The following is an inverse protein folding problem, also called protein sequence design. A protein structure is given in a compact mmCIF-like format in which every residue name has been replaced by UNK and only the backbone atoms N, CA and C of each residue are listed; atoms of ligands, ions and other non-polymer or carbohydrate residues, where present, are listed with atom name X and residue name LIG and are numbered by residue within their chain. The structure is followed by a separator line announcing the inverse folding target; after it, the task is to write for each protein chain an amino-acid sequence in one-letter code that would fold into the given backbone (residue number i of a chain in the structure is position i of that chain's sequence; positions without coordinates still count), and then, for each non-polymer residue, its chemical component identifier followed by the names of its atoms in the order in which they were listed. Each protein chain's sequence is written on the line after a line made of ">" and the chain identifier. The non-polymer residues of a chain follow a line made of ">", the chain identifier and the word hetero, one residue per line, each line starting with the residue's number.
data_IF_478734662529
#
_entry.id   IF_478734662529
#
_cell.length_a   1.000
_cell.length_b   1.000
_cell.length_c   1.000
_cell.angle_alpha   90.00
_cell.angle_beta   90.00
_cell.angle_gamma   90.00
#
_symmetry.space_group_name_H-M   'P 1'
#
loop_
_entity.id
_entity.type
_entity.pdbx_description
1 polymer ?
#
# COMPACT_ATOMS: atom_id res chain seq x y z
N UNK A 1 40.98 5.83 97.27
CA UNK A 1 41.19 7.64 97.26
C UNK A 1 40.33 8.24 96.29
N UNK A 2 39.59 8.81 96.69
CA UNK A 2 39.04 10.17 96.25
C UNK A 2 38.69 10.55 94.83
N UNK A 3 37.74 10.80 94.05
CA UNK A 3 36.55 11.63 94.84
C UNK A 3 35.53 11.90 93.20
N UNK A 4 34.40 12.02 93.45
CA UNK A 4 33.70 12.22 92.71
C UNK A 4 33.76 13.59 92.85
N UNK A 5 33.07 14.74 91.60
CA UNK A 5 31.67 14.70 91.54
C UNK A 5 30.55 15.07 90.04
N UNK A 6 29.61 14.70 90.07
CA UNK A 6 28.69 15.76 89.15
C UNK A 6 28.47 16.82 88.87
N UNK A 7 26.91 17.46 88.05
CA UNK A 7 26.37 17.19 87.01
C UNK A 7 26.20 18.17 86.03
N UNK A 8 25.67 17.97 85.23
CA UNK A 8 24.36 19.04 84.76
C UNK A 8 23.48 18.35 83.70
N UNK A 9 22.33 18.37 84.11
CA UNK A 9 21.21 18.27 83.07
C UNK A 9 20.86 19.30 81.90
N UNK A 10 20.87 18.45 81.03
CA UNK A 10 20.42 19.68 79.63
C UNK A 10 19.53 18.93 79.03
N UNK A 11 18.69 19.38 79.33
CA UNK A 11 16.86 18.87 78.95
C UNK A 11 17.24 19.25 77.27
N UNK A 12 16.59 18.07 76.42
CA UNK A 12 16.15 18.34 75.11
C UNK A 12 14.69 18.79 75.25
N UNK A 13 14.25 19.77 74.55
CA UNK A 13 13.09 19.38 74.46
C UNK A 13 12.70 18.96 72.87
N UNK A 14 12.04 17.88 72.67
CA UNK A 14 11.10 17.35 71.38
C UNK A 14 10.33 18.21 71.12
N UNK A 15 10.73 18.29 69.68
CA UNK A 15 9.62 19.00 68.88
C UNK A 15 9.36 18.06 68.10
N UNK A 16 7.91 17.75 68.76
CA UNK A 16 7.00 17.41 67.10
C UNK A 16 6.64 18.00 66.39
N UNK A 17 7.57 17.51 65.21
CA UNK A 17 7.22 17.61 63.88
C UNK A 17 5.66 17.48 63.70
N UNK A 18 4.28 17.96 64.01
CA UNK A 18 3.49 17.69 62.94
C UNK A 18 3.25 18.07 61.80
N UNK A 19 3.57 16.80 60.95
CA UNK A 19 3.44 16.82 59.54
C UNK A 19 2.01 16.95 59.32
N UNK A 20 1.20 18.01 58.97
CA UNK A 20 0.33 18.17 58.55
C UNK A 20 0.03 17.63 57.17
N UNK A 21 -0.72 16.35 56.79
CA UNK A 21 -1.04 16.19 55.56
C UNK A 21 -2.07 16.54 54.86
N UNK A 22 -1.84 17.57 53.92
CA UNK A 22 -2.72 18.65 52.96
C UNK A 22 -2.71 17.82 52.19
N UNK A 23 -4.63 17.11 52.87
CA UNK A 23 -5.55 16.77 51.73
C UNK A 23 -5.99 17.81 50.56
N UNK A 24 -5.48 17.49 49.45
CA UNK A 24 -5.41 18.81 47.97
C UNK A 24 -7.04 18.93 48.27
N UNK A 25 -7.49 20.26 48.68
CA UNK A 25 -8.76 20.83 48.98
C UNK A 25 -9.52 21.15 47.51
N UNK A 26 -10.37 20.29 46.91
CA UNK A 26 -10.68 21.08 45.60
C UNK A 26 -11.66 21.76 45.70
N UNK A 27 -11.64 22.75 44.73
CA UNK A 27 -12.14 24.27 44.19
C UNK A 27 -13.80 23.44 44.71
N UNK A 28 -14.52 24.30 45.37
CA UNK A 28 -16.31 24.04 45.63
C UNK A 28 -16.93 24.06 44.50
N UNK A 29 -16.13 25.42 43.51
CA UNK A 29 -17.35 25.76 41.92
C UNK A 29 -16.74 24.29 41.09
N UNK A 30 -15.67 23.68 40.77
CA UNK A 30 -15.53 22.53 40.23
C UNK A 30 -15.87 21.12 40.75
N UNK A 31 -15.78 20.94 42.72
CA UNK A 31 -16.90 20.23 42.59
C UNK A 31 -18.54 20.06 42.70
N UNK A 32 -18.95 21.26 42.26
CA UNK A 32 -20.45 21.52 41.93
C UNK A 32 -20.81 21.14 40.86
N UNK A 33 -19.85 21.41 40.01
CA UNK A 33 -19.52 21.44 38.44
C UNK A 33 -19.25 19.55 38.26
N UNK A 34 -18.46 19.26 38.49
CA UNK A 34 -18.48 17.34 38.49
C UNK A 34 -19.44 16.86 38.99
N UNK A 35 -20.14 17.76 40.10
CA UNK A 35 -21.73 16.59 40.20
C UNK A 35 -22.38 16.70 39.92
N UNK A 36 -22.89 18.26 39.19
CA UNK A 36 -23.96 18.79 37.88
C UNK A 36 -24.20 18.11 36.96
N UNK A 37 -22.74 17.52 36.06
CA UNK A 37 -22.96 17.27 35.20
C UNK A 37 -21.14 16.18 34.71
N UNK A 38 -21.82 14.71 35.68
CA UNK A 38 -20.46 13.93 35.69
C UNK A 38 -20.56 13.26 34.34
N UNK A 39 -21.64 13.19 33.37
CA UNK A 39 -21.20 12.93 31.98
C UNK A 39 -19.96 13.24 31.55
N UNK A 40 -19.83 15.01 31.33
CA UNK A 40 -18.68 15.48 31.12
C UNK A 40 -17.20 14.89 31.35
N UNK A 41 -16.67 14.34 32.41
CA UNK A 41 -15.82 13.80 32.83
C UNK A 41 -16.24 12.18 32.39
N UNK A 42 -16.74 11.56 32.33
CA UNK A 42 -17.06 10.40 31.84
C UNK A 42 -17.27 10.21 30.32
N UNK A 43 -17.20 10.98 29.35
CA UNK A 43 -16.94 11.14 28.47
C UNK A 43 -15.50 11.64 27.83
N UNK A 44 -14.75 12.16 28.29
CA UNK A 44 -13.66 12.62 28.27
C UNK A 44 -12.14 11.20 28.80
N UNK A 45 -11.78 11.10 27.84
CA UNK A 45 -10.79 9.82 27.98
C UNK A 45 -9.43 10.10 28.53
N UNK A 46 -8.95 11.49 28.52
CA UNK A 46 -7.42 11.62 29.22
C UNK A 46 -8.29 12.05 30.94
N UNK A 47 -9.37 12.73 30.85
CA UNK A 47 -9.42 12.68 32.58
C UNK A 47 -9.83 11.27 33.25
N UNK A 48 -10.39 10.49 32.22
CA UNK A 48 -10.78 9.23 33.18
C UNK A 48 -9.43 8.60 33.36
N UNK A 49 -8.47 8.26 32.26
CA UNK A 49 -7.19 7.48 32.53
C UNK A 49 -6.29 8.23 33.67
N UNK A 50 -6.88 9.48 33.94
CA UNK A 50 -5.93 10.15 35.24
C UNK A 50 -5.97 9.98 36.38
N UNK A 51 -7.95 9.92 36.62
CA UNK A 51 -8.60 9.31 37.48
C UNK A 51 -8.08 7.66 38.05
N UNK A 52 -8.24 6.81 36.83
CA UNK A 52 -7.91 5.39 36.67
C UNK A 52 -6.64 5.14 37.48
N UNK A 53 -5.38 6.65 36.76
CA UNK A 53 -4.26 6.09 37.32
C UNK A 53 -3.71 6.59 38.52
N UNK A 54 -4.63 7.21 38.96
CA UNK A 54 -4.09 8.39 40.50
C UNK A 54 -5.25 7.21 41.44
N UNK A 55 -6.36 6.67 41.14
CA UNK A 55 -7.09 5.66 42.11
C UNK A 55 -5.67 4.54 42.39
N UNK A 56 -4.95 4.00 40.91
CA UNK A 56 -4.00 2.60 40.99
C UNK A 56 -3.37 2.91 42.36
N UNK A 57 -2.76 3.90 41.93
CA UNK A 57 -1.53 4.92 43.12
C UNK A 57 -2.01 4.59 44.10
N UNK A 58 -3.49 4.98 45.02
CA UNK A 58 -3.69 4.85 45.79
C UNK A 58 -3.72 3.73 46.35
N UNK A 59 -3.93 2.65 46.10
CA UNK A 59 -4.38 1.50 46.42
C UNK A 59 -3.16 0.37 46.68
N UNK A 60 -2.12 0.83 46.00
CA UNK A 60 -0.88 0.13 46.83
C UNK A 60 -0.46 -1.19 45.75
N UNK A 61 1.06 -1.17 45.85
CA UNK A 61 0.85 -2.15 44.33
C UNK A 61 1.16 -3.13 44.10
N UNK A 62 -0.41 -4.00 44.53
CA UNK A 62 -0.44 -5.64 45.46
C UNK A 62 -1.93 -6.02 44.50
N UNK A 63 -2.68 -4.96 44.21
CA UNK A 63 -3.73 -5.35 43.49
C UNK A 63 -3.58 -4.93 41.91
N UNK A 64 -3.77 -6.10 41.03
CA UNK A 64 -3.72 -6.11 39.84
C UNK A 64 -5.32 -6.02 39.13
N UNK A 65 -5.45 -4.57 38.77
CA UNK A 65 -6.66 -3.78 38.29
C UNK A 65 -7.12 -4.87 36.57
N UNK A 66 -7.66 -6.38 36.91
CA UNK A 66 -8.08 -6.61 36.00
C UNK A 66 -9.04 -5.89 34.90
N UNK A 67 -9.90 -5.01 35.06
CA UNK A 67 -10.83 -4.45 34.25
C UNK A 67 -10.04 -3.14 33.18
N UNK A 68 -9.33 -2.65 34.07
CA UNK A 68 -7.66 -1.78 33.32
C UNK A 68 -7.39 -2.61 31.72
N UNK A 69 -6.35 -4.14 32.13
CA UNK A 69 -6.10 -4.86 31.48
C UNK A 69 -7.25 -5.32 30.68
N UNK A 70 -8.62 -5.21 30.95
CA UNK A 70 -9.35 -6.25 30.11
C UNK A 70 -10.36 -4.95 29.05
N UNK A 71 -10.63 -3.77 29.79
CA UNK A 71 -10.50 -2.48 29.04
C UNK A 71 -9.56 -2.26 27.74
N UNK A 72 -8.07 -1.81 28.36
CA UNK A 72 -6.72 -1.75 26.97
C UNK A 72 -6.83 -2.51 26.11
N UNK A 73 -7.04 -3.97 26.43
CA UNK A 73 -7.20 -5.15 25.35
C UNK A 73 -8.28 -4.98 24.48
N UNK A 74 -9.20 -4.26 25.12
CA UNK A 74 -10.72 -4.03 24.30
C UNK A 74 -10.80 -2.75 23.06
N UNK A 75 -9.64 -1.57 23.88
CA UNK A 75 -9.47 -0.75 23.14
C UNK A 75 -8.37 -0.46 22.02
N UNK A 76 -7.29 -1.74 22.46
CA UNK A 76 -6.32 -1.74 21.59
C UNK A 76 -6.79 -3.00 20.13
N UNK A 77 -7.92 -3.60 20.64
CA UNK A 77 -8.50 -4.46 19.52
C UNK A 77 -9.44 -3.94 18.85
N UNK A 78 -10.22 -2.75 19.38
CA UNK A 78 -11.45 -1.69 18.46
C UNK A 78 -9.93 -0.81 17.70
N UNK A 79 -9.00 0.05 18.10
CA UNK A 79 -8.09 0.55 16.95
C UNK A 79 -8.03 -0.12 16.17
N UNK A 80 -7.52 -2.09 16.26
CA UNK A 80 -7.31 -2.67 15.30
C UNK A 80 -8.33 -3.01 14.22
N UNK A 81 -9.06 -3.25 14.46
CA UNK A 81 -10.63 -3.47 13.94
C UNK A 81 -10.91 -1.85 13.01
N UNK A 82 -10.58 -1.00 13.21
CA UNK A 82 -10.93 0.44 12.62
C UNK A 82 -9.96 0.57 11.72
N UNK A 83 -8.73 0.44 12.06
CA UNK A 83 -7.43 0.25 10.82
C UNK A 83 -7.89 -0.63 10.10
N UNK A 84 -8.06 -2.16 10.56
CA UNK A 84 -8.19 -3.17 9.27
C UNK A 84 -9.59 -2.30 8.35
N UNK A 85 -10.69 -1.69 9.05
CA UNK A 85 -11.89 -1.69 8.27
C UNK A 85 -11.21 -0.67 7.36
N UNK A 86 -10.74 0.46 7.55
CA UNK A 86 -10.13 2.21 7.10
C UNK A 86 -9.39 1.18 5.73
N UNK A 87 -8.42 0.06 6.05
CA UNK A 87 -7.94 -0.20 4.78
C UNK A 87 -8.47 -0.93 4.19
N UNK A 88 -9.40 -2.21 4.92
CA UNK A 88 -10.50 -2.94 3.34
C UNK A 88 -11.03 -1.74 2.71
N UNK A 89 -11.84 -0.69 2.84
CA UNK A 89 -12.38 0.23 2.38
C UNK A 89 -11.73 0.48 1.45
N UNK A 90 -10.45 0.69 1.66
CA UNK A 90 -9.81 1.88 1.03
C UNK A 90 -8.89 1.11 -0.49
N UNK A 91 -8.42 -0.50 -0.13
CA UNK A 91 -8.51 -1.79 -0.82
C UNK A 91 -9.79 -1.72 -2.10
N UNK A 92 -10.94 -1.65 -1.49
CA UNK A 92 -12.42 -1.32 -2.37
C UNK A 92 -12.38 -0.68 -3.40
N UNK A 93 -12.37 0.44 -3.30
CA UNK A 93 -12.11 2.04 -3.56
C UNK A 93 -11.37 1.92 -4.66
N UNK A 94 -9.64 1.34 -4.26
CA UNK A 94 -8.41 1.34 -5.47
C UNK A 94 -9.01 -0.06 -6.42
N UNK A 95 -9.96 -1.08 -5.84
CA UNK A 95 -9.96 -2.05 -7.05
C UNK A 95 -11.25 -1.50 -7.77
N UNK A 96 -12.30 -1.02 -7.66
CA UNK A 96 -13.21 -0.35 -8.17
C UNK A 96 -12.73 0.74 -9.39
N UNK A 97 -11.65 1.53 -8.73
CA UNK A 97 -10.84 2.77 -9.60
C UNK A 97 -10.15 2.23 -10.72
N UNK A 98 -9.76 1.08 -10.54
CA UNK A 98 -9.05 -0.21 -11.11
C UNK A 98 -10.02 -0.86 -11.92
N UNK A 99 -10.77 -1.18 -11.71
CA UNK A 99 -11.80 -2.05 -12.72
C UNK A 99 -12.33 -0.89 -13.94
N UNK A 100 -12.64 0.14 -12.81
CA UNK A 100 -13.41 1.61 -14.23
C UNK A 100 -12.17 2.02 -15.23
N UNK A 101 -10.95 1.70 -14.82
CA UNK A 101 -9.63 2.07 -15.60
C UNK A 101 -9.63 1.27 -16.85
N UNK A 102 -9.32 -0.08 -16.35
CA UNK A 102 -9.42 -1.23 -17.43
C UNK A 102 -10.78 -0.87 -18.49
N UNK A 103 -12.12 -0.50 -17.92
CA UNK A 103 -13.14 -0.90 -18.63
C UNK A 103 -12.66 0.34 -19.91
N UNK A 104 -12.23 1.37 -19.35
CA UNK A 104 -12.38 2.68 -19.74
C UNK A 104 -11.76 2.39 -21.40
N UNK A 105 -10.26 1.91 -20.65
CA UNK A 105 -9.35 1.34 -21.50
C UNK A 105 -9.46 0.45 -22.75
N UNK A 106 -10.52 -0.19 -22.17
CA UNK A 106 -10.94 -1.33 -23.38
C UNK A 106 -11.87 -1.33 -24.44
N UNK A 107 -12.71 0.17 -23.43
CA UNK A 107 -13.62 0.85 -24.88
C UNK A 107 -12.90 1.60 -26.01
N UNK A 108 -11.62 2.46 -25.24
CA UNK A 108 -10.59 3.29 -26.37
C UNK A 108 -10.20 2.57 -26.84
N UNK A 109 -9.96 1.28 -26.77
CA UNK A 109 -8.87 0.43 -27.53
C UNK A 109 -9.46 -0.28 -28.64
N UNK A 110 -11.19 -0.31 -28.40
CA UNK A 110 -11.99 -0.77 -29.48
C UNK A 110 -12.37 -0.13 -30.56
N UNK A 111 -12.39 1.30 -30.22
CA UNK A 111 -12.79 2.54 -31.00
C UNK A 111 -12.08 2.67 -32.30
N UNK A 112 -10.70 2.45 -32.85
CA UNK A 112 -10.27 2.61 -34.16
C UNK A 112 -10.68 1.21 -35.45
N UNK A 113 -11.15 2.11 -35.99
CA UNK A 113 -11.14 1.10 -36.98
C UNK A 113 -10.07 0.60 -38.09
N UNK A 114 -8.79 1.18 -37.84
CA UNK A 114 -7.47 1.09 -39.05
C UNK A 114 -6.15 0.93 -37.91
N UNK A 115 -5.73 -0.07 -38.13
CA UNK A 115 -4.73 -0.84 -37.12
C UNK A 115 -3.20 -0.16 -36.92
N UNK A 116 -3.12 1.58 -37.72
CA UNK A 116 -2.10 2.40 -37.08
C UNK A 116 -2.99 3.03 -36.42
N UNK A 117 -4.29 3.56 -36.50
CA UNK A 117 -4.82 3.80 -35.41
C UNK A 117 -4.67 3.55 -34.58
N UNK A 118 -4.94 2.18 -33.94
CA UNK A 118 -5.15 1.47 -33.10
C UNK A 118 -3.94 1.37 -31.96
N UNK A 119 -2.50 1.50 -32.68
CA UNK A 119 -1.30 1.33 -32.33
C UNK A 119 -1.09 2.84 -31.54
N UNK A 120 -1.61 3.71 -32.46
CA UNK A 120 -1.35 5.45 -31.89
C UNK A 120 -1.93 5.49 -30.63
N UNK A 121 -3.44 5.22 -30.65
CA UNK A 121 -4.11 5.19 -29.34
C UNK A 121 -3.95 4.18 -28.29
N UNK A 122 -2.87 2.78 -28.86
CA UNK A 122 -2.18 2.37 -27.42
C UNK A 122 -1.29 2.94 -26.84
N UNK A 123 -0.07 3.32 -28.06
CA UNK A 123 0.81 4.27 -27.07
C UNK A 123 0.62 5.63 -26.40
N UNK A 124 -0.95 5.83 -26.58
CA UNK A 124 -1.63 7.53 -26.22
C UNK A 124 -2.47 7.46 -25.42
N UNK A 125 -3.32 7.67 -25.35
CA UNK A 125 -4.84 7.71 -24.87
C UNK A 125 -5.31 6.23 -24.07
N UNK A 126 -4.68 5.44 -24.05
CA UNK A 126 -5.45 4.23 -23.65
C UNK A 126 -3.84 3.60 -22.32
N UNK A 127 -2.49 4.37 -22.97
CA UNK A 127 -1.33 4.13 -21.87
C UNK A 127 -2.01 5.43 -20.80
N UNK A 128 -2.56 6.81 -21.20
CA UNK A 128 -2.80 7.77 -20.40
C UNK A 128 -3.76 6.99 -19.61
N UNK A 129 -5.28 6.35 -20.42
CA UNK A 129 -6.69 6.11 -19.45
C UNK A 129 -5.60 4.96 -18.24
N UNK A 130 -4.72 4.43 -18.93
CA UNK A 130 -4.25 2.97 -17.51
C UNK A 130 -3.00 3.60 -16.77
N UNK A 131 -2.67 5.07 -17.03
CA UNK A 131 -1.56 5.67 -15.87
C UNK A 131 -0.26 5.14 -16.17
N UNK A 132 -0.05 4.84 -17.63
CA UNK A 132 1.50 4.12 -17.46
C UNK A 132 1.48 4.77 -18.06
N UNK A 133 3.16 5.08 -18.18
CA UNK A 133 4.58 6.02 -18.68
C UNK A 133 4.72 5.24 -20.50
N UNK A 134 4.59 4.01 -20.38
CA UNK A 134 4.76 3.41 -21.76
C UNK A 134 4.07 2.59 -22.14
N UNK A 135 4.09 1.74 -23.09
CA UNK A 135 3.49 1.10 -23.71
C UNK A 135 3.93 0.57 -24.72
N UNK A 136 4.18 -1.19 -24.80
CA UNK A 136 4.79 -1.68 -25.82
C UNK A 136 4.11 -2.87 -26.72
N UNK A 137 3.64 -3.19 -27.85
CA UNK A 137 3.39 -4.39 -28.31
C UNK A 137 4.53 -4.93 -28.97
N UNK A 138 4.97 -6.20 -27.93
CA UNK A 138 6.38 -7.14 -29.36
C UNK A 138 5.36 -7.93 -29.93
N UNK A 139 5.68 -8.33 -31.18
CA UNK A 139 4.95 -9.84 -31.76
C UNK A 139 6.62 -10.31 -32.36
N UNK A 140 6.34 -11.34 -32.44
CA UNK A 140 7.58 -12.45 -32.91
C UNK A 140 7.11 -12.74 -34.17
N UNK A 141 8.18 -12.77 -34.76
CA UNK A 141 8.28 -12.29 -36.54
C UNK A 141 9.04 -13.60 -37.07
N UNK A 142 9.25 -14.51 -37.64
CA UNK A 142 10.24 -15.59 -38.10
C UNK A 142 10.62 -14.69 -39.79
N UNK A 143 10.10 -13.36 -39.77
CA UNK A 143 10.42 -12.54 -41.15
C UNK A 143 11.13 -11.64 -40.44
N UNK A 144 11.81 -10.77 -41.32
CA UNK A 144 12.85 -9.72 -40.79
C UNK A 144 11.74 -8.61 -41.25
N UNK A 145 11.24 -7.98 -40.74
CA UNK A 145 10.58 -6.81 -41.46
C UNK A 145 10.68 -5.35 -41.00
N UNK A 146 11.26 -5.17 -42.68
CA UNK A 146 11.96 -3.85 -43.08
C UNK A 146 10.92 -3.05 -43.19
N UNK A 147 9.50 -3.32 -42.84
CA UNK A 147 8.19 -2.48 -43.39
C UNK A 147 8.85 -1.01 -43.25
N UNK A 148 8.75 0.33 -43.63
CA UNK A 148 8.60 1.34 -43.72
C UNK A 148 7.50 1.74 -42.01
N UNK A 149 6.65 1.21 -42.38
CA UNK A 149 5.44 1.43 -41.72
C UNK A 149 5.39 0.79 -40.43
N UNK A 150 5.88 -0.29 -40.16
CA UNK A 150 6.43 -0.61 -38.53
C UNK A 150 7.50 0.19 -38.10
N UNK A 151 7.95 1.05 -39.21
CA UNK A 151 9.51 1.52 -38.46
C UNK A 151 8.82 2.85 -37.93
N UNK A 152 7.79 3.26 -38.25
CA UNK A 152 7.02 4.81 -38.31
C UNK A 152 6.19 4.38 -36.68
N UNK A 153 5.81 2.72 -36.53
CA UNK A 153 4.90 2.30 -34.85
C UNK A 153 6.19 2.09 -33.76
N UNK A 154 7.65 2.22 -33.99
CA UNK A 154 8.63 1.34 -33.55
C UNK A 154 8.40 1.96 -32.04
N UNK A 155 7.81 3.10 -31.59
CA UNK A 155 7.53 3.51 -29.97
C UNK A 155 6.45 2.80 -29.56
N UNK A 156 5.70 1.97 -30.37
CA UNK A 156 4.38 1.24 -29.67
C UNK A 156 4.68 0.22 -30.45
N UNK A 157 5.43 -0.12 -31.32
CA UNK A 157 5.22 -1.94 -32.07
C UNK A 157 6.69 -2.28 -32.03
N UNK A 158 7.02 -3.67 -31.56
CA UNK A 158 8.56 -3.98 -31.71
C UNK A 158 8.59 -5.27 -32.23
N UNK A 159 8.94 -5.85 -33.52
CA UNK A 159 9.00 -6.88 -34.38
C UNK A 159 10.04 -8.03 -33.74
N UNK A 160 9.62 -8.93 -33.12
CA UNK A 160 11.19 -9.65 -32.49
C UNK A 160 11.48 -10.92 -33.14
N UNK A 161 12.49 -11.70 -32.71
CA UNK A 161 12.84 -13.17 -33.55
C UNK A 161 12.34 -13.84 -32.28
N UNK A 162 12.06 -14.92 -32.87
CA UNK A 162 10.92 -16.05 -32.31
C UNK A 162 11.35 -16.63 -30.54
N UNK A 163 10.85 -16.94 -30.03
CA UNK A 163 11.78 -16.99 -28.43
C UNK A 163 11.97 -15.97 -27.94
N UNK A 164 12.30 -14.63 -28.07
CA UNK A 164 12.23 -13.02 -27.76
C UNK A 164 11.52 -13.31 -26.09
N UNK A 165 9.99 -13.88 -26.64
CA UNK A 165 9.19 -13.25 -25.49
C UNK A 165 9.43 -14.08 -24.17
N UNK A 166 9.85 -15.32 -24.44
CA UNK A 166 10.16 -16.42 -23.43
C UNK A 166 11.30 -15.96 -23.08
N UNK A 167 12.26 -15.24 -23.69
CA UNK A 167 13.85 -15.04 -22.49
C UNK A 167 13.10 -13.93 -22.01
N UNK A 168 12.80 -12.39 -22.47
CA UNK A 168 11.99 -11.81 -21.81
C UNK A 168 11.52 -11.78 -20.37
N UNK A 169 10.14 -12.52 -20.31
CA UNK A 169 9.66 -13.18 -19.38
C UNK A 169 10.21 -14.01 -18.14
N UNK A 170 10.92 -15.04 -19.04
CA UNK A 170 11.64 -15.71 -17.64
C UNK A 170 13.30 -15.25 -17.21
N UNK A 171 13.78 -14.07 -17.74
CA UNK A 171 15.16 -14.26 -17.97
C UNK A 171 16.30 -14.82 -17.70
N UNK A 172 15.40 -15.74 -18.67
CA UNK A 172 16.64 -16.79 -19.03
C UNK A 172 15.99 -18.45 -18.38
N UNK A 173 15.65 -18.29 -17.31
CA UNK A 173 15.19 -19.29 -15.91
C UNK A 173 14.23 -19.49 -16.42
N UNK A 174 14.05 -21.28 -16.24
CA UNK A 174 13.24 -21.98 -16.53
C UNK A 174 11.75 -21.56 -15.75
N UNK A 175 11.04 -20.83 -15.66
CA UNK A 175 10.35 -20.49 -15.03
C UNK A 175 8.71 -20.70 -15.54
N UNK A 176 7.61 -21.11 -14.66
CA UNK A 176 6.45 -21.36 -14.94
C UNK A 176 6.05 -20.12 -16.14
N UNK A 177 5.60 -20.55 -16.92
CA UNK A 177 4.60 -18.92 -17.57
C UNK A 177 3.40 -18.80 -17.40
N UNK A 178 3.48 -17.65 -17.11
CA UNK A 178 2.55 -16.65 -16.42
C UNK A 178 2.03 -16.19 -17.19
N UNK A 179 0.25 -16.23 -17.41
CA UNK A 179 0.06 -14.67 -18.52
C UNK A 179 0.24 -13.41 -18.44
N UNK A 180 0.12 -13.29 -17.32
CA UNK A 180 1.03 -11.69 -16.44
C UNK A 180 1.60 -11.95 -15.51
N UNK A 181 2.53 -11.20 -15.77
CA UNK A 181 3.80 -10.78 -14.49
C UNK A 181 4.34 -9.60 -14.74
N UNK A 182 4.30 -9.19 -13.43
CA UNK A 182 4.65 -8.14 -12.70
C UNK A 182 5.48 -8.05 -11.52
N UNK A 183 6.37 -7.14 -12.12
CA UNK A 183 7.91 -6.70 -11.51
C UNK A 183 8.23 -5.68 -11.70
N UNK A 184 9.41 -5.24 -10.91
CA UNK A 184 10.11 -4.20 -11.23
C UNK A 184 11.16 -3.88 -11.57
N UNK A 185 11.77 -3.46 -12.13
CA UNK A 185 12.91 -2.94 -13.25
C UNK A 185 13.84 -2.44 -12.52
N UNK A 186 15.11 -3.07 -12.82
CA UNK A 186 16.30 -2.84 -11.45
C UNK A 186 17.56 -1.68 -12.43
N UNK A 187 17.83 -2.39 -13.65
CA UNK A 187 18.33 -2.20 -14.55
C UNK A 187 17.81 -1.95 -15.87
N UNK A 188 18.46 -0.93 -16.26
CA UNK A 188 18.30 -0.21 -18.04
C UNK A 188 17.68 -1.64 -18.78
N UNK A 189 17.88 -2.60 -18.65
CA UNK A 189 17.99 -3.43 -19.40
C UNK A 189 16.86 -3.83 -20.32
N UNK A 190 15.93 -2.60 -20.62
CA UNK A 190 14.67 -3.24 -21.61
C UNK A 190 14.98 -2.61 -22.92
N UNK A 191 15.85 -3.14 -23.91
CA UNK A 191 15.69 -2.67 -24.73
C UNK A 191 14.50 -2.67 -25.96
N UNK A 192 13.18 -3.13 -25.16
CA UNK A 192 11.63 -2.59 -25.48
C UNK A 192 11.02 -1.09 -25.16
N UNK A 193 12.28 -0.60 -23.95
CA UNK A 193 11.78 1.07 -23.79
C UNK A 193 12.30 2.45 -24.71
N UNK A 194 13.20 2.10 -25.38
CA UNK A 194 14.04 2.94 -26.06
C UNK A 194 15.08 4.37 -24.71
N UNK A 195 14.62 5.54 -25.13
CA UNK A 195 14.94 6.48 -24.52
C UNK A 195 14.15 6.45 -23.03
N UNK A 196 13.19 5.85 -22.77
CA UNK A 196 12.60 5.73 -21.54
C UNK A 196 12.91 4.99 -20.73
N UNK A 197 13.96 3.81 -21.08
CA UNK A 197 14.16 2.78 -19.92
C UNK A 197 14.81 3.22 -19.30
N UNK A 198 15.50 4.19 -18.91
CA UNK A 198 16.03 5.24 -17.51
C UNK A 198 14.98 5.50 -16.51
N UNK A 199 13.82 5.47 -16.88
CA UNK A 199 12.88 6.00 -16.08
C UNK A 199 11.80 5.37 -16.21
N UNK A 200 11.85 3.59 -16.73
CA UNK A 200 10.75 2.93 -16.19
C UNK A 200 11.55 2.03 -15.08
N UNK A 201 10.62 1.91 -13.91
CA UNK A 201 11.14 1.41 -12.46
C UNK A 201 10.06 0.04 -12.38
N UNK A 202 8.87 -0.07 -12.72
CA UNK A 202 8.28 -1.14 -13.03
C UNK A 202 7.47 -1.90 -13.89
N UNK A 203 7.21 -2.94 -14.24
CA UNK A 203 6.74 -3.10 -15.95
C UNK A 203 5.47 -4.57 -15.31
N UNK A 204 4.31 -4.51 -16.25
CA UNK A 204 3.16 -5.58 -16.90
C UNK A 204 3.46 -6.01 -17.72
N UNK A 205 3.42 -7.20 -18.02
CA UNK A 205 4.18 -7.93 -19.03
C UNK A 205 3.09 -9.22 -19.08
N UNK A 206 2.19 -8.85 -20.14
CA UNK A 206 1.03 -9.82 -20.57
C UNK A 206 1.41 -10.62 -21.96
N UNK A 207 1.20 -11.59 -21.47
CA UNK A 207 1.38 -12.70 -22.86
C UNK A 207 0.36 -12.82 -23.38
N UNK A 208 0.33 -12.56 -24.99
CA UNK A 208 -0.48 -12.88 -25.24
C UNK A 208 -0.89 -13.68 -26.74
N UNK A 209 -2.11 -14.50 -26.80
CA UNK A 209 -2.25 -15.81 -27.62
C UNK A 209 -2.71 -15.30 -28.50
N UNK A 210 -2.50 -15.65 -30.19
CA UNK A 210 -3.39 -15.65 -30.89
C UNK A 210 -3.89 -16.29 -31.83
N UNK A 211 -3.91 -17.35 -31.30
CA UNK A 211 -4.03 -18.88 -31.65
C UNK A 211 -3.40 -19.83 -32.76
N UNK A 212 -4.11 -20.72 -32.60
CA UNK A 212 -3.20 -21.94 -33.66
C UNK A 212 -2.30 -21.13 -35.08
N UNK A 213 -1.33 -21.69 -34.83
CA UNK A 213 -0.17 -21.41 -35.77
C UNK A 213 0.48 -19.83 -36.15
N UNK A 214 -0.04 -19.35 -34.63
CA UNK A 214 0.96 -17.74 -34.87
C UNK A 214 1.31 -17.78 -33.83
N UNK A 215 2.65 -17.15 -33.86
CA UNK A 215 3.67 -16.94 -32.95
C UNK A 215 3.31 -15.91 -31.77
N UNK A 216 3.67 -16.05 -30.59
CA UNK A 216 2.97 -15.92 -29.76
C UNK A 216 3.61 -14.45 -29.72
N UNK A 217 2.67 -12.86 -28.72
CA UNK A 217 2.78 -11.68 -28.97
C UNK A 217 3.24 -11.64 -27.27
N UNK A 218 3.43 -10.06 -26.99
CA UNK A 218 3.80 -9.78 -25.07
C UNK A 218 2.97 -8.32 -25.38
N UNK A 219 2.16 -7.79 -24.69
CA UNK A 219 1.76 -6.21 -24.04
C UNK A 219 2.80 -6.22 -22.92
N UNK A 220 3.41 -5.18 -23.18
CA UNK A 220 4.27 -4.56 -22.09
C UNK A 220 3.74 -3.14 -21.77
N UNK A 221 3.65 -2.87 -20.34
CA UNK A 221 2.79 -1.98 -20.01
C UNK A 221 4.24 -1.77 -18.89
N UNK A 222 4.83 0.13 -18.87
CA UNK A 222 6.10 0.80 -17.94
C UNK A 222 5.58 1.50 -17.40
N UNK A 223 6.01 1.60 -16.51
CA UNK A 223 5.59 2.64 -14.73
C UNK A 223 7.35 3.13 -14.48
N UNK A 224 6.98 4.86 -14.42
CA UNK A 224 8.12 5.61 -13.18
C UNK A 224 8.23 4.82 -11.73
N UNK A 225 6.50 4.70 -11.47
CA UNK A 225 6.27 4.33 -10.13
C UNK A 225 6.85 2.69 -10.07
N UNK A 226 7.80 2.50 -9.04
CA UNK A 226 8.52 0.76 -8.54
C UNK A 226 7.55 0.53 -8.14
N UNK A 227 6.28 1.25 -7.42
CA UNK A 227 4.67 0.30 -6.41
C UNK A 227 3.67 -0.05 -7.41
N UNK A 228 3.60 0.60 -9.01
CA UNK A 228 2.37 0.49 -9.99
C UNK A 228 2.31 -0.73 -10.06
N UNK A 229 3.43 -2.01 -10.38
CA UNK A 229 3.53 -3.28 -10.50
C UNK A 229 4.29 -4.14 -9.80
N UNK A 230 3.65 -4.30 -9.27
CA UNK A 230 4.46 -5.27 -7.60
C UNK A 230 3.91 -6.71 -7.99
N UNK A 231 4.70 -7.78 -7.72
CA UNK A 231 4.28 -9.36 -7.70
C UNK A 231 3.01 -9.73 -7.26
N UNK A 232 3.25 -9.02 -5.93
CA UNK A 232 2.08 -9.15 -4.94
C UNK A 232 0.58 -8.59 -4.97
N UNK A 233 0.54 -8.03 -5.96
CA UNK A 233 -0.63 -7.71 -6.68
C UNK A 233 -1.86 -8.79 -7.48
N UNK A 234 -2.87 -8.69 -7.57
CA UNK A 234 -3.62 -9.61 -8.26
C UNK A 234 -3.83 -9.05 -9.59
N UNK A 235 -3.53 -10.36 -10.50
CA UNK A 235 -3.16 -9.77 -11.98
C UNK A 235 -4.60 -9.89 -12.91
N UNK A 236 -5.93 -10.02 -12.21
CA UNK A 236 -7.20 -10.94 -12.72
C UNK A 236 -7.73 -9.38 -14.04
N UNK A 237 -7.75 -8.15 -13.60
CA UNK A 237 -7.93 -7.23 -14.45
C UNK A 237 -7.02 -7.38 -15.38
N UNK A 238 -5.46 -7.41 -15.41
CA UNK A 238 -5.05 -7.48 -16.46
C UNK A 238 -4.95 -8.75 -17.20
N UNK A 239 -5.51 -9.76 -16.89
CA UNK A 239 -5.51 -11.05 -17.37
C UNK A 239 -6.91 -10.34 -18.19
N UNK A 240 -7.87 -10.29 -17.62
CA UNK A 240 -9.13 -9.65 -18.38
C UNK A 240 -8.90 -8.66 -19.79
N UNK A 241 -8.34 -7.58 -19.27
CA UNK A 241 -7.74 -6.84 -20.51
C UNK A 241 -6.47 -7.12 -21.20
N UNK A 242 -5.74 -8.41 -21.11
CA UNK A 242 -4.97 -9.49 -22.06
C UNK A 242 -5.75 -9.80 -22.92
N UNK A 243 -7.10 -10.82 -22.16
CA UNK A 243 -8.20 -11.80 -23.29
C UNK A 243 -9.16 -10.89 -24.30
N UNK A 244 -9.41 -9.49 -24.01
CA UNK A 244 -9.99 -8.39 -24.47
C UNK A 244 -8.63 -8.13 -25.96
N UNK A 245 -7.51 -7.83 -25.55
CA UNK A 245 -6.35 -7.08 -26.25
C UNK A 245 -6.45 -8.08 -27.51
N UNK A 246 -6.08 -9.65 -27.09
CA UNK A 246 -5.62 -10.86 -27.94
C UNK A 246 -6.77 -10.99 -29.19
N UNK A 247 -8.43 -10.67 -28.29
CA UNK A 247 -9.54 -10.47 -29.34
C UNK A 247 -9.71 -9.56 -30.36
N UNK A 248 -9.31 -8.69 -30.32
CA UNK A 248 -8.95 -7.06 -30.75
C UNK A 248 -8.04 -7.56 -31.69
N UNK A 249 -6.87 -7.85 -31.45
CA UNK A 249 -5.37 -7.97 -32.31
C UNK A 249 -5.91 -9.30 -33.30
N UNK A 250 -7.01 -10.14 -33.27
CA UNK A 250 -7.19 -11.19 -34.26
C UNK A 250 -7.58 -10.48 -35.32
N UNK A 251 -8.51 -9.45 -35.21
CA UNK A 251 -9.24 -9.15 -36.05
C UNK A 251 -7.76 -8.61 -37.23
N UNK A 252 -6.90 -7.79 -36.78
CA UNK A 252 -6.33 -7.12 -37.39
C UNK A 252 -4.95 -8.27 -38.12
N UNK A 253 -4.89 -9.63 -37.68
CA UNK A 253 -4.06 -10.51 -37.70
C UNK A 253 -4.90 -11.83 -38.84
N UNK A 254 -6.20 -11.50 -38.98
CA UNK A 254 -7.06 -12.25 -40.13
C UNK A 254 -6.47 -11.95 -41.79
#
# INVERSE_FOLDING_TARGET
>A
MKISPHPHAIKRKTQKETTMSSKPNMDDTLRERIISEPDVILEDQDLMRALIAANERGMGGNIVDLRGIAMDRLEARLDRLEDTHRSVIAAAYDNLAGTNQVHRAILRMLDPSEFEAFLRDLGGEVADILRVDAMRLVLESAQNDDDPAVKRLGDVLTVAEPGFIEGYLTGGRGAPQRQVTLRQVHDSASSLYGEQADFIRSEACLRLDFGDGRLPGMLVMGAEDPHQFTPQQGTDLLTFFAGVFERAMRRWLS
#
